data_IF_515951136101
#
_entry.id   IF_515951136101
#
_cell.length_a   1.000
_cell.length_b   1.000
_cell.length_c   1.000
_cell.angle_alpha   90.00
_cell.angle_beta   90.00
_cell.angle_gamma   90.00
#
_symmetry.space_group_name_H-M   'P 1'
#
loop_
_entity.id
_entity.type
_entity.pdbx_description
1 polymer ?
#
# COMPACT_ATOMS: atom_id res chain seq x y z
N UNK A 1 -7.10 12.21 -13.71
CA UNK A 1 -7.25 10.81 -12.60
C UNK A 1 -7.15 10.42 -13.79
N UNK A 2 -6.54 9.04 -12.38
CA UNK A 2 -5.61 8.03 -13.40
C UNK A 2 -6.26 7.07 -14.22
N UNK A 3 -5.61 6.50 -15.66
CA UNK A 3 -6.19 6.27 -16.52
C UNK A 3 -6.43 4.57 -16.57
N UNK A 4 -7.75 4.17 -17.21
CA UNK A 4 -7.53 2.42 -17.08
C UNK A 4 -6.42 1.68 -17.32
N UNK A 5 -5.84 0.76 -16.32
CA UNK A 5 -4.75 0.10 -16.05
C UNK A 5 -3.25 0.90 -15.77
N UNK A 6 -3.61 2.62 -15.73
CA UNK A 6 -2.83 2.92 -14.23
C UNK A 6 -2.09 2.34 -12.85
N UNK A 7 -0.95 2.39 -12.81
CA UNK A 7 -0.78 2.03 -11.01
C UNK A 7 -1.01 3.27 -9.89
N UNK A 8 -1.24 2.26 -8.76
CA UNK A 8 -1.25 3.36 -7.73
C UNK A 8 0.24 2.74 -6.92
N UNK A 9 1.17 3.45 -6.35
CA UNK A 9 1.99 3.02 -5.55
C UNK A 9 1.74 3.33 -3.76
N UNK A 10 1.11 2.95 -2.87
CA UNK A 10 0.77 3.15 -1.79
C UNK A 10 1.72 2.87 -0.28
N UNK A 11 2.97 3.98 0.21
CA UNK A 11 3.78 3.90 1.46
C UNK A 11 2.84 3.60 2.68
N UNK A 12 2.84 3.00 3.57
CA UNK A 12 2.21 2.60 4.83
C UNK A 12 3.46 1.85 5.44
N UNK A 13 3.03 1.44 6.95
CA UNK A 13 3.47 0.65 7.49
C UNK A 13 2.48 -0.21 8.45
N UNK A 14 2.98 -1.53 9.06
CA UNK A 14 2.17 -2.90 9.02
C UNK A 14 2.72 -3.55 10.52
N UNK A 15 1.71 -3.93 11.02
CA UNK A 15 2.50 -4.26 13.02
C UNK A 15 2.74 -3.39 13.93
N UNK A 16 3.83 -3.54 14.09
CA UNK A 16 4.17 -2.71 15.29
C UNK A 16 4.86 -1.37 14.63
N UNK A 17 5.83 -1.46 13.45
CA UNK A 17 5.94 -0.59 12.60
C UNK A 17 5.21 0.88 12.40
N UNK A 18 3.97 0.66 12.56
CA UNK A 18 3.26 1.98 12.74
C UNK A 18 2.94 2.53 13.93
N UNK A 19 4.13 2.25 15.16
CA UNK A 19 4.79 3.09 15.51
C UNK A 19 5.39 4.54 15.15
N UNK A 20 6.06 3.73 14.09
CA UNK A 20 7.34 4.80 13.63
C UNK A 20 6.66 5.51 12.03
N UNK A 21 5.82 4.70 11.37
CA UNK A 21 5.39 5.40 10.22
C UNK A 21 3.77 4.89 10.62
N UNK A 22 2.49 5.70 9.59
CA UNK A 22 1.61 5.97 9.54
C UNK A 22 0.87 4.93 8.77
N UNK A 23 -0.12 4.05 9.89
CA UNK A 23 -0.49 2.97 9.50
C UNK A 23 -1.26 3.18 8.01
N UNK A 24 -1.56 2.02 6.97
CA UNK A 24 -2.54 1.54 5.93
C UNK A 24 -3.70 0.69 5.79
N UNK A 25 -4.58 1.16 5.85
CA UNK A 25 -5.82 -0.09 5.39
C UNK A 25 -5.51 -0.13 4.12
N UNK A 26 -5.40 -1.38 3.23
CA UNK A 26 -4.78 -1.88 2.19
C UNK A 26 -6.73 -1.89 1.15
N UNK A 27 -7.84 -1.69 2.39
CA UNK A 27 -8.43 -1.94 1.48
C UNK A 27 -9.38 -0.87 1.64
N UNK A 28 -8.96 0.56 2.18
CA UNK A 28 -9.32 1.56 2.49
C UNK A 28 -9.85 2.20 1.09
N UNK A 29 -9.00 1.60 -0.26
CA UNK A 29 -8.73 2.95 -1.76
C UNK A 29 -10.14 1.69 -2.48
N UNK A 30 -11.02 2.72 -2.95
CA UNK A 30 -12.15 2.12 -3.83
C UNK A 30 -11.37 2.37 -5.89
N UNK A 31 -12.58 1.79 -6.06
CA UNK A 31 -12.19 1.79 -7.48
C UNK A 31 -10.67 1.33 -8.14
N UNK A 32 -10.78 0.54 -7.38
CA UNK A 32 -9.06 -0.03 -8.06
C UNK A 32 -8.82 -1.32 -7.10
N UNK A 33 -7.86 -2.24 -8.04
CA UNK A 33 -7.27 -3.93 -7.44
C UNK A 33 -6.04 -3.84 -6.97
N UNK A 34 -6.21 -4.39 -5.21
CA UNK A 34 -5.25 -4.29 -4.98
C UNK A 34 -3.99 -5.68 -5.75
N UNK A 35 -2.93 -5.34 -5.99
CA UNK A 35 -2.32 -6.65 -6.98
C UNK A 35 -0.90 -6.35 -6.25
N UNK A 36 -0.29 -5.72 -5.14
CA UNK A 36 0.64 -6.55 -4.30
C UNK A 36 0.34 -5.80 -3.07
N UNK A 37 0.60 -6.58 -1.96
CA UNK A 37 0.79 -6.09 -0.52
C UNK A 37 2.44 -6.27 -0.57
N UNK A 38 3.42 -5.67 0.32
CA UNK A 38 4.56 -6.23 1.07
C UNK A 38 4.54 -5.19 1.80
N UNK A 39 4.73 -6.07 3.16
CA UNK A 39 5.84 -5.70 4.80
C UNK A 39 6.63 -5.88 4.57
N UNK A 40 7.70 -5.60 4.77
CA UNK A 40 9.56 -6.27 4.91
C UNK A 40 9.08 -6.59 6.70
N UNK A 41 9.86 -7.47 6.71
CA UNK A 41 10.13 -8.07 7.69
C UNK A 41 11.84 -7.75 8.79
N UNK A 42 12.71 -7.00 7.75
CA UNK A 42 14.03 -6.16 8.25
C UNK A 42 13.95 -4.91 8.55
N UNK A 43 14.52 -4.34 8.42
CA UNK A 43 15.11 -2.42 9.26
C UNK A 43 14.13 -1.99 8.30
N UNK A 44 13.58 -2.64 7.39
CA UNK A 44 12.81 -1.17 6.32
C UNK A 44 11.48 -0.76 7.22
N UNK A 45 10.69 -0.26 7.78
CA UNK A 45 9.82 0.52 8.00
C UNK A 45 8.58 0.93 7.12
N UNK A 46 8.89 0.87 5.87
CA UNK A 46 7.44 1.45 5.09
C UNK A 46 7.01 0.19 4.51
N UNK A 47 5.56 -0.24 4.43
CA UNK A 47 5.14 -1.14 3.65
C UNK A 47 4.98 -0.86 2.38
N UNK A 48 4.87 -1.47 1.27
CA UNK A 48 4.52 -1.39 0.25
C UNK A 48 3.32 -1.57 -0.79
N UNK A 49 2.06 -1.10 -0.96
CA UNK A 49 0.90 -1.71 -1.79
C UNK A 49 0.86 -1.00 -3.14
N UNK A 50 0.14 -1.95 -3.90
CA UNK A 50 0.78 -1.87 -5.47
C UNK A 50 -0.77 -1.48 -5.73
N UNK A 51 -1.44 -0.95 -6.47
CA UNK A 51 -2.94 -1.20 -7.16
C UNK A 51 -3.00 -1.07 -8.46
N UNK A 52 -3.99 -0.91 -9.06
CA UNK A 52 -4.23 -0.92 -10.59
C UNK A 52 -5.44 -0.39 -10.59
N UNK A 53 -5.63 0.57 -11.84
CA UNK A 53 -6.88 1.17 -12.07
C UNK A 53 -8.05 0.22 -13.07
N UNK A 54 -9.12 -0.12 -12.35
CA UNK A 54 -9.87 -1.16 -13.06
C UNK A 54 -10.58 -0.25 -14.58
#
# INVERSE_FOLDING_TARGET
ALRPGGRIIVRGAHGAKTLLYPAFDPNSLRRVQLLVEYNPDDDIINSVYVYKKG
#
